data_IF_530750895172
#
_entry.id   IF_530750895172
#
_cell.length_a   1.000
_cell.length_b   1.000
_cell.length_c   1.000
_cell.angle_alpha   90.00
_cell.angle_beta   90.00
_cell.angle_gamma   90.00
#
_symmetry.space_group_name_H-M   'P 1'
#
loop_
_entity.id
_entity.type
_entity.pdbx_description
1 polymer ?
#
# COMPACT_ATOMS: atom_id res chain seq x y z
N UNK A 1 5.47 11.40 -6.00
CA UNK A 1 6.40 10.66 -7.50
C UNK A 1 6.70 9.35 -6.98
N UNK A 2 6.32 8.68 -8.20
CA UNK A 2 6.95 7.43 -7.86
C UNK A 2 7.68 6.75 -9.21
N UNK A 3 8.74 6.71 -9.33
CA UNK A 3 9.44 5.28 -10.32
C UNK A 3 9.23 4.62 -10.61
N UNK A 4 8.37 4.48 -12.37
CA UNK A 4 7.35 3.30 -12.94
C UNK A 4 8.63 2.41 -13.53
N UNK A 5 8.47 1.15 -13.57
CA UNK A 5 9.22 0.37 -14.54
C UNK A 5 8.73 -0.90 -14.68
N UNK A 6 8.79 -1.49 -15.73
CA UNK A 6 8.33 -2.49 -16.48
C UNK A 6 8.61 -3.58 -17.74
N UNK A 7 8.52 -4.48 -17.74
CA UNK A 7 8.50 -5.53 -18.67
C UNK A 7 7.51 -6.38 -19.53
N UNK A 8 7.22 -5.79 -20.45
CA UNK A 8 6.10 -6.32 -20.92
C UNK A 8 6.40 -7.40 -22.35
N UNK A 9 5.81 -8.43 -22.09
CA UNK A 9 5.38 -9.60 -23.43
C UNK A 9 4.52 -9.56 -23.87
N UNK A 10 4.14 -9.42 -25.17
CA UNK A 10 3.08 -9.56 -26.06
C UNK A 10 3.67 -9.97 -27.75
N UNK A 11 2.84 -10.19 -28.34
CA UNK A 11 2.25 -10.74 -29.49
C UNK A 11 1.98 -9.36 -30.79
N UNK A 12 1.08 -8.99 -30.01
CA UNK A 12 0.94 -7.80 -30.03
C UNK A 12 1.18 -6.60 -30.35
N UNK A 13 0.66 -4.96 -30.34
CA UNK A 13 1.01 -3.90 -29.91
C UNK A 13 1.84 -3.93 -28.48
N UNK A 14 2.62 -2.59 -28.83
CA UNK A 14 3.62 -2.07 -27.38
C UNK A 14 2.55 -1.46 -26.85
N UNK A 15 1.66 -1.36 -25.61
CA UNK A 15 0.69 -1.49 -24.97
C UNK A 15 1.09 -0.62 -23.37
N UNK A 16 2.64 -0.36 -23.42
CA UNK A 16 3.22 0.58 -22.51
C UNK A 16 2.58 1.71 -21.42
N UNK A 17 2.17 2.11 -22.91
CA UNK A 17 1.74 3.65 -23.10
C UNK A 17 0.26 3.80 -22.56
N UNK A 18 -0.59 2.79 -22.71
CA UNK A 18 -2.08 2.67 -22.13
C UNK A 18 -1.79 2.34 -20.58
N UNK A 19 -1.05 1.58 -20.49
CA UNK A 19 -0.55 0.79 -18.72
C UNK A 19 -0.06 2.27 -18.34
N UNK A 20 1.01 3.43 -18.40
CA UNK A 20 1.04 4.20 -18.02
C UNK A 20 0.32 5.52 -18.07
N UNK A 21 -0.96 5.44 -18.91
CA UNK A 21 -1.92 5.96 -18.75
C UNK A 21 -3.23 5.74 -17.62
N UNK A 22 -3.04 4.74 -17.75
CA UNK A 22 -4.17 3.98 -16.58
C UNK A 22 -3.88 4.81 -15.26
N UNK A 23 -2.29 4.80 -14.80
CA UNK A 23 -1.61 4.90 -13.56
C UNK A 23 -1.69 6.54 -13.40
N UNK A 24 -1.42 7.18 -14.19
CA UNK A 24 -1.76 8.42 -14.48
C UNK A 24 -3.43 9.52 -14.31
N UNK A 25 -4.37 8.25 -14.81
CA UNK A 25 -5.53 8.52 -14.55
C UNK A 25 -6.01 7.94 -12.90
N UNK A 26 -5.45 7.03 -12.47
CA UNK A 26 -5.64 6.73 -10.70
C UNK A 26 -5.02 7.68 -10.25
N UNK A 27 -3.88 8.23 -10.32
CA UNK A 27 -3.45 9.16 -9.39
C UNK A 27 -3.98 10.61 -9.63
N UNK A 28 -4.65 11.31 -10.67
CA UNK A 28 -4.83 12.67 -11.09
C UNK A 28 -6.76 12.44 -11.02
N UNK A 29 -7.03 11.61 -11.29
CA UNK A 29 -8.74 11.65 -11.29
C UNK A 29 -9.69 11.13 -10.25
N UNK A 30 -8.57 9.70 -9.62
CA UNK A 30 -9.33 9.16 -8.50
C UNK A 30 -8.78 9.47 -7.32
N UNK A 31 -7.48 9.61 -6.86
CA UNK A 31 -7.30 8.96 -5.18
C UNK A 31 -6.04 10.06 -4.95
N UNK A 32 -5.81 10.99 -5.74
CA UNK A 32 -5.34 12.39 -5.09
C UNK A 32 -5.65 13.20 -4.27
N UNK A 33 -5.36 13.77 -3.10
CA UNK A 33 -6.19 14.20 -2.55
C UNK A 33 -5.58 16.03 -2.74
N UNK A 34 -4.43 16.30 -3.75
CA UNK A 34 -4.15 17.46 -4.18
C UNK A 34 -5.21 18.00 -5.50
N UNK A 35 -5.04 17.08 -6.26
CA UNK A 35 -5.41 17.27 -7.67
C UNK A 35 -6.88 17.43 -7.74
N UNK A 36 -7.08 18.75 -8.56
CA UNK A 36 -8.53 19.31 -8.27
C UNK A 36 -9.17 18.55 -9.00
N UNK A 37 -9.03 17.78 -10.22
CA UNK A 37 -9.64 16.75 -11.24
C UNK A 37 -9.86 15.08 -10.23
N UNK A 38 -9.16 14.91 -9.00
CA UNK A 38 -9.57 13.37 -8.09
C UNK A 38 -10.88 14.00 -7.51
N UNK A 39 -11.21 12.72 -7.54
CA UNK A 39 -12.60 12.65 -7.02
C UNK A 39 -12.44 12.75 -5.12
N UNK A 40 -11.47 12.23 -4.45
CA UNK A 40 -10.94 12.34 -3.42
C UNK A 40 -10.80 13.56 -3.01
N UNK A 41 -9.74 14.29 -3.97
CA UNK A 41 -10.24 15.59 -3.61
C UNK A 41 -11.49 16.01 -3.59
N UNK A 42 -12.42 15.94 -4.39
CA UNK A 42 -13.55 16.84 -4.51
C UNK A 42 -14.65 16.38 -2.84
N UNK A 43 -14.77 14.87 -2.81
CA UNK A 43 -15.10 14.08 -1.57
C UNK A 43 -14.79 15.14 -0.56
N UNK A 44 -13.19 15.68 -0.26
CA UNK A 44 -12.68 16.33 0.87
C UNK A 44 -12.86 17.82 1.35
N UNK A 45 -12.76 18.14 -0.17
CA UNK A 45 -13.57 19.78 -0.09
C UNK A 45 -14.96 19.99 0.09
N UNK A 46 -15.93 18.91 -0.46
CA UNK A 46 -17.28 18.73 -0.25
C UNK A 46 -18.00 18.18 1.69
N UNK A 47 -16.69 17.93 2.54
CA UNK A 47 -17.02 17.22 3.68
C UNK A 47 -18.20 17.89 4.47
N UNK A 48 -19.05 17.33 4.71
CA UNK A 48 -20.14 17.95 5.35
C UNK A 48 -21.59 17.90 4.57
N UNK A 49 -20.86 17.12 3.50
CA UNK A 49 -22.15 17.00 2.17
C UNK A 49 -22.13 15.75 1.65
N UNK A 50 -23.23 15.20 0.44
CA UNK A 50 -23.13 14.41 -0.01
C UNK A 50 -22.18 14.72 -1.41
N UNK A 51 -21.32 13.85 -2.02
CA UNK A 51 -20.89 13.74 -3.09
C UNK A 51 -20.88 12.69 -3.75
N UNK A 52 -21.02 12.59 -4.83
CA UNK A 52 -21.49 11.61 -6.08
C UNK A 52 -20.02 11.37 -6.99
N UNK A 53 -19.37 10.26 -6.72
CA UNK A 53 -18.43 9.77 -7.21
C UNK A 53 -18.44 8.91 -8.27
N UNK A 54 -17.52 8.00 -9.51
CA UNK A 54 -17.70 7.49 -10.38
C UNK A 54 -17.81 6.11 -9.77
N UNK A 55 -18.58 5.05 -10.61
CA UNK A 55 -18.47 3.74 -10.07
C UNK A 55 -17.14 2.80 -9.64
N UNK A 56 -15.60 3.27 -10.42
CA UNK A 56 -14.61 3.00 -10.11
C UNK A 56 -14.40 3.49 -8.57
N UNK A 57 -14.46 4.50 -8.47
CA UNK A 57 -13.87 5.28 -7.15
C UNK A 57 -14.77 4.75 -6.02
N UNK A 58 -15.72 4.60 -6.25
CA UNK A 58 -17.01 3.62 -5.23
C UNK A 58 -16.06 2.22 -4.91
N UNK A 59 -15.98 1.78 -5.83
CA UNK A 59 -15.86 0.20 -5.57
C UNK A 59 -14.31 0.41 -5.03
N UNK A 60 -13.37 1.16 -5.35
CA UNK A 60 -12.01 1.20 -4.68
C UNK A 60 -12.26 1.51 -3.08
N UNK A 61 -13.12 3.00 -3.53
CA UNK A 61 -13.64 2.96 -1.48
C UNK A 61 -13.61 2.19 -0.88
N UNK A 62 -15.42 1.40 -1.29
CA UNK A 62 -15.61 0.38 -0.62
C UNK A 62 -14.84 -0.54 -0.07
N UNK A 63 -14.04 -1.27 -0.96
CA UNK A 63 -12.78 -2.06 -0.83
C UNK A 63 -11.40 -1.36 0.49
N UNK A 64 -11.26 -0.63 0.17
CA UNK A 64 -10.30 0.24 1.14
C UNK A 64 -11.20 0.66 2.40
N UNK A 65 -12.43 0.87 2.66
CA UNK A 65 -13.18 1.11 3.77
C UNK A 65 -13.39 -0.26 4.29
N UNK A 66 -13.27 -1.44 3.68
CA UNK A 66 -14.07 -3.01 3.87
C UNK A 66 -12.27 -3.62 4.52
N UNK A 67 -11.67 -3.07 4.10
CA UNK A 67 -9.87 -3.62 4.61
C UNK A 67 -9.84 -2.32 6.23
N UNK A 68 -9.75 -1.33 6.15
CA UNK A 68 -10.62 -0.85 7.16
C UNK A 68 -10.87 -1.32 8.23
N UNK A 69 -12.36 -2.07 8.08
CA UNK A 69 -13.08 -2.47 8.74
C UNK A 69 -12.25 -3.85 9.22
N UNK A 70 -11.74 -4.96 8.65
CA UNK A 70 -11.50 -6.36 8.60
C UNK A 70 -9.87 -5.88 9.61
N UNK A 71 -9.21 -4.53 9.54
CA UNK A 71 -8.00 -4.18 10.53
C UNK A 71 -8.27 -3.64 11.50
N UNK A 72 -9.62 -3.28 12.05
CA UNK A 72 -9.72 -2.53 13.00
C UNK A 72 -9.64 -1.65 13.42
N UNK A 73 -9.02 -0.80 11.58
CA UNK A 73 -8.65 0.65 11.48
C UNK A 73 -7.17 0.59 11.61
N UNK A 74 -6.31 0.13 11.84
CA UNK A 74 -4.88 0.09 11.32
C UNK A 74 -4.93 0.40 10.36
N UNK A 75 -5.42 -0.10 8.95
CA UNK A 75 -5.33 1.08 7.40
C UNK A 75 -5.97 1.99 7.89
N UNK A 76 -6.60 3.17 7.93
CA UNK A 76 -7.62 4.20 8.11
C UNK A 76 -6.94 5.00 6.94
N UNK A 77 -8.61 5.48 6.26
CA UNK A 77 -7.83 6.16 5.20
C UNK A 77 -8.42 7.53 5.51
N UNK A 78 -8.90 7.85 6.52
CA UNK A 78 -9.59 9.24 7.41
C UNK A 78 -7.90 9.71 7.94
N UNK A 79 -7.01 8.98 7.96
CA UNK A 79 -5.95 10.33 8.47
C UNK A 79 -4.48 10.84 7.85
N UNK A 80 -6.13 11.64 6.65
CA UNK A 80 -5.15 12.46 5.50
C UNK A 80 -4.74 13.84 6.25
N UNK A 81 -5.77 14.19 7.22
CA UNK A 81 -4.96 15.54 7.95
C UNK A 81 -4.20 15.16 9.01
N UNK A 82 -3.72 14.07 10.03
CA UNK A 82 -2.72 13.93 10.70
C UNK A 82 -1.30 13.29 9.64
N UNK A 83 -1.73 12.84 8.65
CA UNK A 83 -0.29 12.68 7.50
C UNK A 83 0.37 14.33 7.00
N UNK A 84 -0.73 15.54 6.97
CA UNK A 84 -0.42 16.38 6.53
C UNK A 84 0.13 17.27 8.03
N UNK A 85 -0.24 16.78 9.19
CA UNK A 85 0.08 17.46 10.05
C UNK A 85 1.60 17.29 10.65
N UNK A 86 2.26 16.26 10.12
CA UNK A 86 3.54 15.67 10.41
C UNK A 86 4.30 15.90 9.13
N UNK A 87 3.78 15.89 7.99
CA UNK A 87 4.34 16.10 7.38
C UNK A 87 5.82 15.79 6.65
N UNK A 88 6.07 14.40 7.01
CA UNK A 88 6.97 13.39 7.25
C UNK A 88 7.67 13.57 5.60
N UNK A 89 6.97 13.66 4.32
CA UNK A 89 8.04 13.53 3.03
C UNK A 89 7.19 14.83 2.73
N UNK A 90 7.34 16.07 3.21
CA UNK A 90 6.90 17.51 2.79
C UNK A 90 8.51 18.07 3.18
N UNK A 91 8.39 19.61 2.67
CA UNK A 91 9.15 20.49 3.19
C UNK A 91 9.68 20.76 4.21
N UNK A 92 8.51 20.57 5.50
CA UNK A 92 8.93 20.56 7.02
C UNK A 92 8.31 19.71 8.05
N UNK A 93 9.14 18.64 7.89
CA UNK A 93 8.68 17.08 8.76
C UNK A 93 8.86 17.74 10.10
N UNK A 94 8.46 17.25 10.98
CA UNK A 94 7.93 18.01 12.56
C UNK A 94 7.64 16.98 13.24
N UNK A 95 7.81 17.24 14.80
CA UNK A 95 6.81 16.33 15.79
C UNK A 95 5.73 17.47 16.26
N UNK A 96 4.69 16.81 15.81
CA UNK A 96 3.34 17.51 16.22
C UNK A 96 2.82 17.30 17.52
N UNK A 97 2.42 18.61 18.18
CA UNK A 97 2.22 18.53 19.78
C UNK A 97 1.23 17.52 20.07
N UNK A 98 1.10 17.07 20.90
CA UNK A 98 -0.30 16.03 21.53
C UNK A 98 -1.70 16.20 21.52
N UNK A 99 -1.90 17.95 21.72
CA UNK A 99 -2.97 18.76 21.35
C UNK A 99 -3.45 18.72 20.25
N UNK A 100 -2.34 18.97 19.02
CA UNK A 100 -2.83 19.21 18.02
C UNK A 100 -3.03 17.61 17.34
N UNK A 101 -2.33 16.37 17.68
CA UNK A 101 -2.89 15.15 16.85
C UNK A 101 -4.24 14.91 17.54
N UNK A 102 -4.63 15.10 19.16
CA UNK A 102 -5.86 14.73 19.47
C UNK A 102 -6.60 15.74 19.19
N UNK A 103 -6.57 16.79 18.77
CA UNK A 103 -7.86 17.70 17.78
C UNK A 103 -8.62 17.09 16.43
N UNK A 104 -6.54 16.27 15.64
CA UNK A 104 -7.26 15.47 14.78
C UNK A 104 -7.65 14.14 14.31
N UNK A 105 -7.52 13.61 15.20
CA UNK A 105 -7.24 11.94 15.94
C UNK A 105 -9.40 11.82 15.87
N UNK A 106 -10.28 13.29 16.72
CA UNK A 106 -11.46 12.76 17.13
C UNK A 106 -12.25 13.02 16.02
N UNK A 107 -11.38 13.74 14.26
CA UNK A 107 -12.37 13.42 13.15
C UNK A 107 -11.57 12.21 12.46
N UNK A 108 -10.92 11.41 12.98
CA UNK A 108 -10.48 9.75 12.45
C UNK A 108 -11.03 8.83 12.75
N UNK A 109 -11.63 8.10 12.01
CA UNK A 109 -12.34 6.62 11.84
C UNK A 109 -13.18 6.44 10.68
N UNK A 110 -12.75 5.17 10.39
CA UNK A 110 -13.60 4.62 8.72
C UNK A 110 -14.49 4.89 8.76
N UNK A 111 -15.66 4.61 10.10
CA UNK A 111 -16.66 4.56 10.46
C UNK A 111 -17.55 5.72 10.26
N UNK A 112 -16.82 7.13 10.20
CA UNK A 112 -17.30 8.13 10.13
C UNK A 112 -17.86 8.36 8.43
N UNK A 113 -17.24 7.38 7.35
CA UNK A 113 -17.54 7.36 6.01
C UNK A 113 -18.47 6.63 5.65
N UNK A 114 -19.61 6.99 5.28
CA UNK A 114 -20.85 6.37 4.08
C UNK A 114 -20.68 6.64 2.83
N UNK A 115 -21.00 5.37 2.49
CA UNK A 115 -20.60 4.76 1.05
C UNK A 115 -21.77 4.19 0.83
N UNK A 116 -23.18 4.45 0.20
CA UNK A 116 -24.14 4.28 -0.81
C UNK A 116 -24.33 4.60 -1.83
N UNK A 117 -24.17 3.61 -2.54
CA UNK A 117 -23.98 3.08 -3.98
C UNK A 117 -22.69 3.88 -4.45
N UNK A 118 -22.41 4.95 -5.27
CA UNK A 118 -21.94 5.81 -5.67
C UNK A 118 -21.78 7.28 -4.71
N UNK A 119 -22.59 6.98 -3.94
CA UNK A 119 -22.85 8.70 -2.93
C UNK A 119 -21.92 8.27 -1.70
N UNK A 120 -20.92 9.17 -1.13
CA UNK A 120 -19.69 9.45 0.22
C UNK A 120 -20.21 10.21 0.42
N UNK A 121 -20.24 10.38 1.90
CA UNK A 121 -20.70 11.28 3.06
C UNK A 121 -19.83 10.88 3.75
N UNK A 122 -19.43 12.20 4.56
CA UNK A 122 -18.56 12.46 5.69
C UNK A 122 -18.56 13.23 6.48
N UNK A 123 -18.46 13.34 8.16
CA UNK A 123 -18.65 14.33 8.92
C UNK A 123 -17.41 15.34 8.02
N UNK A 124 -17.70 16.90 8.63
CA UNK A 124 -16.99 18.67 8.41
C UNK A 124 -15.46 17.77 9.23
N UNK A 125 -14.32 17.97 8.61
CA UNK A 125 -13.28 17.61 9.43
C UNK A 125 -12.37 16.53 9.27
N UNK A 126 -13.07 15.49 8.80
CA UNK A 126 -13.18 14.07 8.17
C UNK A 126 -12.32 14.66 6.55
N UNK A 127 -11.44 13.58 6.51
CA UNK A 127 -10.56 13.79 5.08
C UNK A 127 -9.44 12.64 4.78
N UNK A 128 -10.38 12.16 3.46
CA UNK A 128 -9.84 11.10 2.72
C UNK A 128 -8.25 10.69 2.23
N UNK A 129 -7.50 10.12 2.82
CA UNK A 129 -5.81 10.02 1.93
C UNK A 129 -6.20 8.30 1.41
N UNK A 130 -5.86 7.83 0.57
CA UNK A 130 -6.02 6.48 0.25
C UNK A 130 -4.10 6.18 -0.47
N UNK A 131 -3.11 7.06 0.16
CA UNK A 131 -1.81 6.52 0.19
C UNK A 131 -1.63 4.99 0.42
N UNK A 132 -1.71 4.71 1.67
CA UNK A 132 -1.84 3.16 2.07
C UNK A 132 -2.16 1.98 0.79
N UNK A 133 -2.93 2.82 -0.03
CA UNK A 133 -3.34 1.65 -1.11
C UNK A 133 -3.10 2.37 -2.73
N UNK A 134 -2.59 3.53 -3.15
CA UNK A 134 -2.56 3.74 -3.76
C UNK A 134 -1.97 3.24 -4.78
N UNK A 135 -0.63 2.84 -4.75
CA UNK A 135 0.09 2.41 -5.44
C UNK A 135 -0.52 0.68 -6.21
N UNK A 136 -1.26 -0.10 -4.80
CA UNK A 136 -1.99 -1.24 -5.63
C UNK A 136 -3.04 -1.29 -6.08
N UNK A 137 -3.99 0.18 -6.24
CA UNK A 137 -5.22 0.58 -7.37
C UNK A 137 -4.52 0.69 -8.52
N UNK A 138 -3.05 1.58 -8.82
CA UNK A 138 -2.74 1.51 -9.44
C UNK A 138 -2.56 0.22 -10.37
N UNK A 139 -1.87 -0.95 -9.61
CA UNK A 139 -1.54 -1.84 -10.62
C UNK A 139 -2.65 -2.97 -11.07
N UNK A 140 -3.98 -2.51 -10.38
CA UNK A 140 -5.14 -3.25 -10.30
C UNK A 140 -5.36 -2.43 -11.56
N UNK A 141 -5.47 -0.85 -11.79
CA UNK A 141 -6.07 -0.44 -13.05
C UNK A 141 -5.14 -1.30 -14.21
N UNK A 142 -3.66 -0.98 -14.03
CA UNK A 142 -2.72 -1.82 -15.00
C UNK A 142 -3.26 -3.06 -15.50
N UNK A 143 -3.63 -3.92 -14.50
CA UNK A 143 -4.17 -5.07 -14.71
C UNK A 143 -5.22 -5.65 -15.55
N UNK A 144 -6.27 -4.26 -15.39
CA UNK A 144 -7.40 -4.34 -16.29
C UNK A 144 -6.58 -3.96 -17.89
N UNK A 145 -5.96 -2.94 -18.21
CA UNK A 145 -5.13 -3.05 -19.33
C UNK A 145 -4.98 -4.19 -20.17
N UNK A 146 -4.22 -4.78 -19.65
CA UNK A 146 -3.63 -6.35 -19.85
C UNK A 146 -4.90 -7.00 -20.33
N UNK A 147 -5.64 -7.31 -19.42
CA UNK A 147 -6.85 -7.95 -19.21
C UNK A 147 -7.55 -8.15 -20.43
N UNK A 148 -7.97 -6.87 -21.15
CA UNK A 148 -8.24 -6.79 -22.16
C UNK A 148 -7.46 -6.87 -23.62
N UNK A 149 -6.09 -6.76 -23.55
CA UNK A 149 -5.37 -7.76 -24.65
C UNK A 149 -5.08 -8.99 -24.63
N UNK A 150 -5.48 -9.52 -25.72
CA UNK A 150 -5.64 -11.22 -25.33
C UNK A 150 -4.07 -11.45 -26.13
N UNK A 151 -3.20 -10.74 -26.40
CA UNK A 151 -1.67 -10.59 -27.61
C UNK A 151 -0.82 -10.68 -26.21
N UNK A 152 -1.24 -10.35 -24.87
CA UNK A 152 -0.29 -9.97 -23.63
C UNK A 152 -0.10 -11.42 -23.10
N UNK A 153 0.67 -11.75 -22.86
CA UNK A 153 1.42 -13.05 -22.62
C UNK A 153 1.81 -13.37 -20.92
N UNK A 154 2.41 -11.62 -20.65
CA UNK A 154 3.17 -11.40 -19.14
C UNK A 154 3.40 -9.68 -19.13
N UNK A 155 4.11 -9.61 -17.71
CA UNK A 155 4.17 -8.20 -17.38
C UNK A 155 4.79 -8.21 -15.93
N UNK A 156 5.70 -7.79 -15.83
CA UNK A 156 6.41 -7.09 -14.49
C UNK A 156 6.20 -5.49 -14.29
N UNK A 157 5.56 -5.21 -13.54
CA UNK A 157 5.27 -3.62 -13.38
C UNK A 157 5.76 -3.32 -11.75
N UNK A 158 6.74 -2.42 -11.80
CA UNK A 158 6.91 -1.84 -10.32
C UNK A 158 6.61 -0.94 -10.17
N UNK A 159 6.35 -0.35 -8.79
CA UNK A 159 5.92 1.06 -8.46
C UNK A 159 6.80 1.39 -7.69
N UNK A 160 7.63 2.04 -7.42
CA UNK A 160 8.58 2.66 -6.46
C UNK A 160 9.29 1.77 -5.93
N UNK A 161 9.45 0.60 -6.40
CA UNK A 161 10.12 -0.76 -5.41
C UNK A 161 9.39 -1.32 -4.58
N UNK A 162 8.37 -0.55 -3.42
CA UNK A 162 7.26 -1.17 -2.78
C UNK A 162 6.18 -2.03 -3.23
N UNK A 163 5.50 -1.73 -4.36
CA UNK A 163 4.49 -2.17 -5.17
C UNK A 163 4.93 -3.10 -6.31
N UNK A 164 4.68 -4.57 -6.48
CA UNK A 164 5.00 -4.77 -7.48
C UNK A 164 3.81 -6.08 -8.50
N UNK A 165 3.50 -5.81 -9.46
CA UNK A 165 2.39 -6.79 -10.10
C UNK A 165 3.26 -7.64 -10.75
N UNK A 166 3.37 -8.90 -11.12
CA UNK A 166 3.14 -9.79 -12.09
C UNK A 166 2.07 -10.16 -12.50
N UNK A 167 2.40 -10.30 -13.76
CA UNK A 167 1.05 -10.39 -14.75
C UNK A 167 1.16 -11.79 -15.84
N UNK A 168 0.23 -12.72 -16.01
CA UNK A 168 0.65 -13.68 -16.84
C UNK A 168 1.98 -14.49 -16.43
N UNK A 169 2.55 -15.41 -17.64
CA UNK A 169 3.50 -15.67 -17.88
C UNK A 169 5.34 -15.02 -18.80
N UNK A 170 6.11 -15.59 -18.03
CA UNK A 170 7.60 -14.95 -19.30
C UNK A 170 7.33 -16.11 -20.52
N UNK A 171 7.90 -16.16 -21.49
CA UNK A 171 8.27 -16.71 -22.77
C UNK A 171 8.77 -17.88 -22.71
N UNK A 172 9.61 -17.65 -21.93
CA UNK A 172 10.50 -19.26 -21.22
C UNK A 172 9.59 -19.87 -20.24
N UNK A 173 8.10 -19.48 -19.60
CA UNK A 173 7.95 -20.81 -18.60
C UNK A 173 8.36 -20.22 -17.59
N UNK A 174 9.61 -19.68 -17.22
CA UNK A 174 10.02 -19.20 -16.02
C UNK A 174 9.16 -18.31 -15.23
N UNK A 175 9.53 -18.59 -13.53
CA UNK A 175 8.67 -18.05 -12.82
C UNK A 175 9.16 -16.22 -12.69
N UNK A 176 8.00 -15.19 -12.02
CA UNK A 176 8.48 -14.35 -11.53
C UNK A 176 9.28 -14.25 -10.18
N UNK A 177 10.30 -13.18 -10.35
CA UNK A 177 11.47 -12.91 -8.49
C UNK A 177 11.27 -11.62 -8.92
N UNK A 178 10.99 -11.21 -7.07
CA UNK A 178 10.97 -10.15 -6.49
C UNK A 178 12.15 -9.94 -5.81
N UNK A 179 13.24 -9.14 -5.86
CA UNK A 179 13.89 -8.88 -4.65
C UNK A 179 13.04 -8.39 -3.47
N UNK A 180 13.19 -8.07 -2.17
CA UNK A 180 12.95 -8.00 -0.74
C UNK A 180 14.24 -6.60 -0.21
N UNK A 181 14.17 -5.80 -0.06
CA UNK A 181 15.21 -4.79 0.12
C UNK A 181 15.62 -5.04 1.34
N UNK A 182 16.49 -5.32 2.02
CA UNK A 182 17.12 -5.12 3.49
C UNK A 182 17.29 -4.16 3.95
N UNK A 183 15.76 -4.43 5.40
CA UNK A 183 15.67 -2.79 5.92
C UNK A 183 16.66 -2.26 6.86
N UNK A 184 18.35 -2.82 6.62
CA UNK A 184 19.16 -2.94 7.15
C UNK A 184 20.60 -1.68 6.29
N UNK A 185 20.12 -2.17 5.18
CA UNK A 185 21.71 -1.61 3.77
C UNK A 185 20.93 -0.66 3.44
N UNK A 186 22.00 0.55 3.84
CA UNK A 186 21.48 1.34 3.13
C UNK A 186 22.25 1.90 1.56
N UNK A 187 22.75 0.88 0.63
CA UNK A 187 23.61 0.76 -0.16
C UNK A 187 22.52 0.02 -0.87
N UNK A 188 20.84 -0.18 -0.63
CA UNK A 188 19.95 -1.00 -1.26
C UNK A 188 20.42 -2.42 -1.85
N UNK A 189 20.64 -3.04 -0.97
CA UNK A 189 21.02 -4.87 -0.68
C UNK A 189 19.80 -5.41 -0.60
N UNK A 190 19.71 -6.59 -1.15
CA UNK A 190 18.52 -7.61 -0.91
C UNK A 190 18.07 -8.36 0.37
N UNK A 191 17.51 -8.53 0.85
CA UNK A 191 17.36 -9.41 2.09
C UNK A 191 17.17 -11.25 1.47
N UNK A 192 16.43 -10.97 0.78
CA UNK A 192 15.65 -12.12 0.13
C UNK A 192 14.93 -12.26 -1.64
N UNK A 193 14.70 -13.41 -2.04
CA UNK A 193 13.52 -12.67 -3.26
C UNK A 193 12.05 -13.59 -2.92
N UNK A 194 11.61 -13.37 -3.34
CA UNK A 194 9.81 -13.73 -3.00
C UNK A 194 9.52 -14.05 -5.23
N UNK A 195 9.10 -15.60 -5.12
CA UNK A 195 8.35 -16.19 -6.46
C UNK A 195 7.21 -15.61 -6.55
N UNK A 196 7.11 -15.04 -7.62
CA UNK A 196 5.09 -14.99 -7.97
C UNK A 196 4.98 -16.02 -8.73
N UNK A 197 3.69 -16.18 -8.97
CA UNK A 197 3.00 -17.08 -9.77
C UNK A 197 2.24 -16.89 -10.72
N UNK A 198 2.07 -16.44 -11.83
CA UNK A 198 1.39 -16.00 -12.96
C UNK A 198 0.78 -14.34 -12.93
N UNK A 199 -0.27 -14.27 -12.20
CA UNK A 199 -0.80 -12.65 -11.76
C UNK A 199 -1.38 -12.70 -10.19
N UNK A 200 0.17 -11.77 -10.03
CA UNK A 200 -0.14 -11.91 -8.26
C UNK A 200 0.57 -10.72 -7.82
N UNK A 201 -0.13 -9.82 -6.76
CA UNK A 201 1.12 -8.48 -6.38
C UNK A 201 1.73 -8.67 -5.13
N UNK A 202 2.77 -8.34 -5.42
CA UNK A 202 3.83 -8.04 -4.15
C UNK A 202 3.74 -6.42 -3.63
N UNK A 203 3.61 -6.25 -2.18
CA UNK A 203 3.68 -4.75 -1.53
C UNK A 203 4.09 -4.89 -0.43
N UNK A 204 5.34 -3.88 0.26
CA UNK A 204 6.05 -3.96 1.08
C UNK A 204 5.61 -2.59 1.75
N UNK A 205 5.42 -2.26 3.20
CA UNK A 205 6.03 -1.16 4.27
C UNK A 205 6.58 -1.50 4.85
N UNK A 206 7.42 -0.39 4.78
CA UNK A 206 8.98 -0.16 5.93
C UNK A 206 9.19 0.98 6.62
N UNK A 207 9.58 1.19 7.46
CA UNK A 207 9.78 2.45 8.39
C UNK A 207 11.12 3.29 7.84
N UNK A 208 12.01 2.38 6.68
CA UNK A 208 13.41 3.17 6.32
C UNK A 208 12.61 3.70 5.16
N UNK A 209 11.58 3.96 4.12
CA UNK A 209 11.25 4.20 3.24
C UNK A 209 11.22 5.81 3.08
N UNK A 210 10.58 6.19 4.00
CA UNK A 210 10.11 7.83 4.27
C UNK A 210 10.31 8.29 5.98
N UNK A 211 11.26 8.77 6.26
CA UNK A 211 11.55 9.17 7.81
C UNK A 211 12.18 10.76 7.50
N UNK A 212 12.02 11.12 8.92
CA UNK A 212 13.14 11.83 9.68
C UNK A 212 13.95 11.45 10.74
N UNK A 213 14.64 11.77 11.08
CA UNK A 213 15.45 11.74 12.36
C UNK A 213 15.00 12.86 13.22
N UNK A 214 15.04 12.85 14.42
CA UNK A 214 15.12 13.96 15.82
C UNK A 214 15.17 12.85 16.73
N UNK A 215 15.98 14.26 17.80
CA UNK A 215 16.83 13.23 19.19
C UNK A 215 17.49 11.93 18.70
N UNK A 216 18.14 11.34 17.93
CA UNK A 216 17.99 9.88 17.40
C UNK A 216 17.20 9.28 16.98
N UNK A 217 15.69 9.55 17.31
CA UNK A 217 14.51 9.13 17.17
C UNK A 217 14.17 8.63 15.43
N UNK A 218 13.81 8.08 14.62
CA UNK A 218 13.54 7.74 13.56
C UNK A 218 11.68 7.87 13.71
N UNK A 219 11.26 9.06 13.00
CA UNK A 219 9.99 9.35 12.73
C UNK A 219 9.30 9.20 11.41
N UNK A 220 8.71 7.84 10.77
CA UNK A 220 8.49 7.06 9.66
C UNK A 220 6.73 7.50 9.64
N UNK A 221 6.63 7.77 7.87
CA UNK A 221 5.52 8.03 7.46
C UNK A 221 4.30 7.12 7.62
N UNK A 222 4.27 5.89 8.49
CA UNK A 222 3.54 4.78 8.63
C UNK A 222 2.65 4.90 10.09
N UNK A 223 1.90 5.81 10.19
CA UNK A 223 0.98 6.74 11.21
C UNK A 223 0.32 5.10 11.73
N UNK A 224 0.52 5.19 13.52
CA UNK A 224 -0.87 4.11 13.72
C UNK A 224 -2.05 5.20 13.92
N UNK A 225 -3.34 5.00 13.32
CA UNK A 225 -4.54 5.62 13.63
C UNK A 225 -5.14 5.69 14.95
N UNK A 226 -4.67 4.89 15.84
CA UNK A 226 -4.92 4.83 17.45
C UNK A 226 -4.09 5.49 18.17
N UNK A 227 -3.13 6.52 17.57
CA UNK A 227 -1.99 6.99 18.22
C UNK A 227 -2.22 8.63 17.68
N UNK A 228 -2.26 8.47 16.38
CA UNK A 228 -1.63 9.46 15.35
C UNK A 228 -0.27 9.83 15.10
N UNK A 229 0.62 8.20 16.25
CA UNK A 229 2.22 8.76 15.86
C UNK A 229 2.37 7.34 15.36
N UNK A 230 3.97 7.48 14.68
CA UNK A 230 4.32 6.66 13.78
C UNK A 230 4.28 5.43 14.38
N UNK A 231 3.72 4.21 13.92
CA UNK A 231 3.50 2.56 14.18
C UNK A 231 5.16 2.28 14.89
N UNK A 232 4.94 1.07 16.10
CA UNK A 232 6.44 0.90 16.99
C UNK A 232 5.36 -0.65 17.44
N UNK A 233 5.64 -1.26 16.10
CA UNK A 233 5.01 -3.28 16.38
C UNK A 233 5.61 -3.68 16.43
N UNK A 234 7.12 -3.21 16.61
CA UNK A 234 8.40 -4.05 16.43
C UNK A 234 9.16 -4.41 14.60
N UNK A 235 8.14 -4.01 14.12
CA UNK A 235 8.64 -4.80 12.39
C UNK A 235 8.91 -3.58 12.03
N UNK A 236 10.07 -4.03 10.78
CA UNK A 236 11.18 -3.12 10.29
C UNK A 236 10.58 -3.22 8.61
N UNK A 237 10.35 -4.55 7.67
CA UNK A 237 9.18 -4.23 6.61
C UNK A 237 8.47 -5.56 6.97
N UNK A 238 7.23 -5.28 6.31
CA UNK A 238 6.35 -6.28 6.12
C UNK A 238 6.02 -6.54 4.60
N UNK A 239 6.26 -7.41 3.66
CA UNK A 239 5.82 -7.86 2.56
C UNK A 239 4.90 -8.67 2.24
N UNK A 240 3.65 -8.42 2.06
CA UNK A 240 2.47 -9.20 1.27
C UNK A 240 2.21 -9.49 0.12
N UNK A 241 1.52 -10.57 -0.24
CA UNK A 241 1.98 -11.53 -1.36
C UNK A 241 -0.17 -11.90 -1.38
N UNK A 242 -0.70 -11.17 -2.49
CA UNK A 242 -2.40 -11.79 -2.82
C UNK A 242 -2.91 -11.56 -3.94
N UNK A 243 -4.06 -11.87 -4.80
CA UNK A 243 -4.17 -12.13 -6.17
C UNK A 243 -4.96 -10.43 -5.99
N UNK A 244 -5.02 -9.47 -5.55
CA UNK A 244 -5.42 -8.04 -5.49
C UNK A 244 -4.34 -7.35 -4.86
N UNK A 245 -4.38 -5.64 -5.88
CA UNK A 245 -3.22 -5.04 -6.23
C UNK A 245 -3.78 -3.72 -4.60
N UNK A 246 -5.02 -3.75 -4.42
CA UNK A 246 -5.34 -2.58 -3.20
C UNK A 246 -4.93 -3.36 -1.93
N UNK A 247 -5.52 -4.46 -1.94
CA UNK A 247 -5.32 -5.22 -0.52
C UNK A 247 -4.07 -5.84 -0.61
N UNK A 248 -2.77 -6.31 -1.37
CA UNK A 248 -1.68 -6.12 -1.14
C UNK A 248 -1.06 -5.33 -0.70
N UNK A 249 -1.07 -3.83 -1.11
CA UNK A 249 -0.53 -2.40 -0.27
C UNK A 249 -1.35 -2.13 1.12
N UNK A 250 -2.72 -1.96 0.88
CA UNK A 250 -3.24 -2.00 1.73
C UNK A 250 -3.01 -2.59 3.09
N UNK A 251 -3.23 -4.36 2.97
CA UNK A 251 -2.92 -4.87 4.12
C UNK A 251 -1.16 -4.76 4.15
N UNK A 252 -0.15 -4.64 3.61
CA UNK A 252 1.30 -4.46 4.12
C UNK A 252 1.25 -3.13 4.91
N UNK A 253 0.44 -2.24 5.29
CA UNK A 253 0.70 -1.07 5.74
C UNK A 253 -0.17 -1.64 6.84
N UNK A 254 -1.57 -2.07 6.81
CA UNK A 254 -2.30 -3.13 8.14
C UNK A 254 -1.75 -3.19 8.69
N UNK A 255 -0.88 -4.29 8.95
CA UNK A 255 -0.12 -5.28 9.09
C UNK A 255 1.43 -4.93 9.90
N UNK A 256 1.99 -3.97 9.15
CA UNK A 256 2.64 -3.10 10.00
C UNK A 256 2.58 -2.52 11.24
N UNK A 257 1.41 -1.72 10.91
CA UNK A 257 0.66 -1.47 12.46
C UNK A 257 0.52 -2.15 13.61
N UNK A 258 -0.47 -3.33 12.62
CA UNK A 258 -0.96 -4.83 13.61
C UNK A 258 0.34 -5.10 14.95
N UNK A 259 1.41 -5.48 14.22
CA UNK A 259 2.35 -6.36 14.47
C UNK A 259 1.76 -7.41 14.39
N UNK A 260 3.26 -8.80 14.00
CA UNK A 260 3.31 -10.21 13.61
C UNK A 260 1.68 -10.82 13.58
N UNK A 261 1.33 -10.98 15.20
CA UNK A 261 0.30 -11.92 15.32
C UNK A 261 -0.83 -11.30 15.14
N UNK A 262 -1.28 -10.31 15.22
CA UNK A 262 -2.59 -9.90 14.25
C UNK A 262 -2.57 -9.71 12.66
N UNK A 263 -0.96 -9.38 12.45
CA UNK A 263 -1.43 -9.39 10.94
C UNK A 263 -1.37 -10.59 10.54
N UNK A 264 -1.13 -11.91 11.03
CA UNK A 264 -1.19 -12.69 10.55
C UNK A 264 -2.75 -13.89 10.46
N UNK A 265 -3.57 -13.03 11.43
CA UNK A 265 -5.19 -13.55 11.52
C UNK A 265 -5.92 -12.90 10.56
N UNK A 266 -5.13 -11.04 10.24
CA UNK A 266 -6.17 -10.60 9.42
C UNK A 266 -5.71 -11.16 7.50
N UNK A 267 -4.42 -11.65 7.41
CA UNK A 267 -4.17 -12.49 5.91
C UNK A 267 -4.72 -13.73 5.73
N UNK A 268 -4.74 -14.07 6.99
CA UNK A 268 -5.77 -15.11 5.93
C UNK A 268 -7.19 -15.08 6.26
N UNK A 269 -7.61 -13.95 6.57
CA UNK A 269 -8.83 -13.61 5.96
C UNK A 269 -8.88 -13.41 4.48
N UNK A 270 -7.97 -12.68 4.25
CA UNK A 270 -7.52 -12.44 2.79
C UNK A 270 -6.68 -13.10 2.11
N UNK A 271 -6.95 -14.65 2.07
CA UNK A 271 -5.74 -15.72 1.87
C UNK A 271 -4.79 -14.92 1.37
N UNK A 272 -3.78 -14.17 1.80
CA UNK A 272 -2.77 -13.43 1.55
C UNK A 272 -1.52 -14.21 1.93
N UNK A 273 -0.47 -14.09 1.85
CA UNK A 273 1.06 -14.25 2.32
C UNK A 273 1.58 -13.19 3.29
N UNK A 274 2.40 -13.89 3.94
CA UNK A 274 3.31 -12.50 4.53
C UNK A 274 4.44 -12.88 4.81
N UNK A 275 5.65 -11.89 4.55
CA UNK A 275 7.13 -11.85 5.10
C UNK A 275 6.93 -10.63 6.24
N UNK A 276 7.42 -11.06 7.41
CA UNK A 276 7.78 -9.72 8.78
C UNK A 276 8.93 -9.88 8.94
N UNK A 277 9.78 -8.67 9.33
CA UNK A 277 11.04 -8.52 9.85
C UNK A 277 11.25 -8.34 11.15
N UNK A 278 11.51 -8.35 12.02
CA UNK A 278 11.41 -7.83 13.44
C UNK A 278 12.55 -7.03 13.53
N UNK A 279 12.78 -5.83 14.75
CA UNK A 279 13.88 -5.33 14.85
C UNK A 279 15.38 -6.05 15.72
N UNK A 280 15.01 -7.36 15.86
CA UNK A 280 16.24 -8.22 16.12
C UNK A 280 16.71 -9.17 14.78
N UNK A 281 16.24 -8.57 13.81
CA UNK A 281 16.62 -9.59 12.75
C UNK A 281 16.51 -11.01 12.66
N UNK A 282 14.65 -11.16 12.68
CA UNK A 282 13.89 -12.29 12.62
C UNK A 282 13.20 -12.40 11.86
N UNK A 283 13.07 -13.30 10.39
CA UNK A 283 12.17 -13.53 9.53
C UNK A 283 11.08 -14.52 9.63
N UNK A 284 10.18 -13.91 10.32
CA UNK A 284 8.61 -14.74 9.93
C UNK A 284 7.76 -14.39 8.82
N UNK A 285 7.20 -16.01 8.31
CA UNK A 285 6.33 -16.42 7.14
C UNK A 285 5.23 -16.73 7.35
N UNK A 286 4.09 -16.42 7.26
CA UNK A 286 2.97 -17.48 6.74
C UNK A 286 3.51 -18.86 5.59
N UNK A 287 2.54 -19.75 6.56
CA UNK A 287 2.57 -21.16 5.86
C UNK A 287 2.96 -20.77 3.94
N UNK A 288 2.38 -20.06 3.29
CA UNK A 288 2.23 -19.54 1.73
C UNK A 288 3.73 -19.51 1.66
N UNK A 289 4.20 -18.23 2.54
CA UNK A 289 5.20 -17.64 1.75
C UNK A 289 6.61 -18.36 2.15
N UNK A 290 6.15 -19.46 2.88
CA UNK A 290 7.82 -20.08 3.30
C UNK A 290 7.91 -20.87 2.34
N UNK A 291 7.18 -21.37 1.13
CA UNK A 291 7.18 -21.66 -0.37
C UNK A 291 7.66 -21.17 -1.42
N UNK A 292 7.87 -19.78 -1.07
CA UNK A 292 7.73 -19.00 -2.17
C UNK A 292 9.03 -17.63 -2.25
N UNK A 293 9.48 -17.57 -0.58
CA UNK A 293 10.63 -16.68 0.06
C UNK A 293 12.01 -17.89 -0.07
N UNK A 294 13.20 -16.92 -0.62
CA UNK A 294 14.53 -17.44 -0.32
C UNK A 294 15.22 -16.31 0.06
N UNK A 295 15.57 -16.58 1.90
CA UNK A 295 16.16 -15.82 2.27
C UNK A 295 17.93 -16.08 1.62
N UNK A 296 18.48 -14.73 1.34
CA UNK A 296 19.52 -13.99 0.89
C UNK A 296 20.93 -13.99 2.03
N UNK A 297 20.38 -13.51 2.85
CA UNK A 297 21.16 -12.82 3.79
C UNK A 297 21.61 -13.95 5.18
N UNK A 298 22.80 -14.22 5.62
CA UNK A 298 22.83 -15.13 6.88
C UNK A 298 23.09 -14.23 8.66
N UNK A 299 22.82 -12.35 8.08
CA UNK A 299 22.80 -12.12 9.28
C UNK A 299 21.35 -11.70 9.66
N UNK A 300 20.59 -12.70 9.27
CA UNK A 300 18.73 -12.47 9.86
C UNK A 300 18.83 -14.58 10.20
N UNK A 301 17.68 -14.66 10.82
CA UNK A 301 17.52 -15.87 11.30
C UNK A 301 15.59 -15.78 11.06
N UNK A 302 15.87 -17.39 10.23
CA UNK A 302 13.83 -17.69 10.35
C UNK A 302 13.70 -18.09 11.94
N UNK A 303 12.35 -16.90 12.17
CA UNK A 303 11.60 -17.16 13.45
C UNK A 303 10.56 -18.40 13.50
N UNK A 304 10.87 -19.18 14.37
CA UNK A 304 10.12 -20.90 14.77
C UNK A 304 8.62 -19.93 15.14
#
# INVERSE_FOLDING_TARGET
DTVVSETLYTTGEDITADVISALKDVEENWISWTKESSQIYQINQNAGNTTTVSDETATCLKQVLDLSKASGGAMDPTMGRVIRLWDIDGEDPHIPSDDELNSLLENVGYDKVTLDGNKVTMPKGVTLDLGAAGKGIGCDAAKNILDADKNVSGMILNLGGSSVMSYGSKPDGSVWQVAVTDPRDTEGDYLGVVTLNGTEFLSTSGDYEKYFIEDGVRYHHILDPATGYPARSGLTPVTVVCDDGLNADGLSTACFVLGKEKAEELLKKYNADGLFVDDSDHVWMTEGMKERFQLLKDTYSIGE
#
